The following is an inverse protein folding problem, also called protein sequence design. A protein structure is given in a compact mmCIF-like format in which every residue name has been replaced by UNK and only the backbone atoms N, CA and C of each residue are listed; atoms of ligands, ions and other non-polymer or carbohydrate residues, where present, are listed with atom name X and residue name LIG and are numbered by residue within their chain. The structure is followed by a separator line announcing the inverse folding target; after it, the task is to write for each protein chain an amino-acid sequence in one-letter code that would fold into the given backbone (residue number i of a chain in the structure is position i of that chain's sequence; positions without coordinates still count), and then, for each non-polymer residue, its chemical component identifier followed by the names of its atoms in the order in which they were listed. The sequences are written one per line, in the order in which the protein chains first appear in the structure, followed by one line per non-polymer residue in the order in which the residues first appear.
data_IF_847902293975
#
_entry.id   IF_847902293975
#
_cell.length_a   1.000
_cell.length_b   1.000
_cell.length_c   1.000
_cell.angle_alpha   90.00
_cell.angle_beta   90.00
_cell.angle_gamma   90.00
#
_symmetry.space_group_name_H-M   'P 1'
#
loop_
_entity.id
_entity.type
_entity.pdbx_description
1 polymer ?
#
# COMPACT_ATOMS: atom_id res chain seq x y z
N UNK A 1 -1.47 -9.19 -1.77
CA UNK A 1 -2.07 -7.62 -1.62
C UNK A 1 -2.44 -7.61 -3.41
N UNK A 2 -1.75 -7.28 -4.22
CA UNK A 2 -1.70 -6.91 -5.58
C UNK A 2 -2.61 -7.27 -6.02
N UNK A 3 -2.88 -8.83 -6.31
CA UNK A 3 -3.68 -9.35 -7.27
C UNK A 3 -5.25 -8.95 -6.19
N UNK A 4 -5.35 -9.09 -5.25
CA UNK A 4 -6.86 -8.23 -4.59
C UNK A 4 -6.97 -6.84 -4.65
N UNK A 5 -6.18 -6.04 -4.82
CA UNK A 5 -6.40 -4.70 -5.15
C UNK A 5 -6.48 -4.45 -6.93
N UNK A 6 -5.60 -5.17 -7.55
CA UNK A 6 -5.87 -5.64 -9.02
C UNK A 6 -7.45 -6.06 -9.42
N UNK A 7 -7.93 -6.92 -8.49
CA UNK A 7 -9.28 -7.48 -8.75
C UNK A 7 -10.60 -6.71 -8.37
N UNK A 8 -11.59 -7.18 -9.28
CA UNK A 8 -12.28 -6.06 -9.08
C UNK A 8 -13.21 -6.49 -7.67
N UNK A 9 -13.53 -5.72 -7.07
CA UNK A 9 -14.92 -5.92 -6.07
C UNK A 9 -16.55 -6.18 -6.84
N UNK A 10 -17.53 -6.97 -6.15
CA UNK A 10 -18.93 -7.30 -6.23
C UNK A 10 -19.23 -6.50 -6.79
N UNK A 11 -19.04 -4.76 -6.24
CA UNK A 11 -19.70 -3.38 -6.69
C UNK A 11 -19.21 -3.08 -7.41
N UNK A 12 -18.07 -3.06 -7.84
CA UNK A 12 -17.45 -2.85 -9.11
C UNK A 12 -17.91 -3.96 -10.81
N UNK A 13 -18.54 -5.16 -10.50
CA UNK A 13 -18.73 -5.86 -11.59
C UNK A 13 -20.26 -5.51 -11.70
N UNK A 14 -20.39 -5.20 -13.29
CA UNK A 14 -21.56 -4.95 -14.01
C UNK A 14 -22.13 -6.11 -15.00
N UNK A 15 -23.07 -7.19 -13.74
CA UNK A 15 -23.43 -8.83 -13.68
C UNK A 15 -24.43 -8.40 -15.41
N UNK A 16 -24.78 -7.42 -15.88
CA UNK A 16 -25.28 -7.07 -17.09
C UNK A 16 -24.61 -6.69 -18.07
N UNK A 17 -23.25 -6.65 -18.17
CA UNK A 17 -22.35 -5.76 -19.30
C UNK A 17 -21.66 -7.15 -19.61
N UNK A 18 -21.08 -7.07 -21.34
CA UNK A 18 -20.88 -7.98 -22.27
C UNK A 18 -19.41 -7.60 -22.38
N UNK A 19 -19.11 -6.86 -21.75
CA UNK A 19 -17.57 -6.34 -21.63
C UNK A 19 -16.94 -6.93 -20.38
N UNK A 20 -15.30 -7.43 -20.93
CA UNK A 20 -14.21 -8.21 -20.16
C UNK A 20 -14.23 -7.34 -18.71
N UNK A 21 -14.46 -7.97 -17.84
CA UNK A 21 -13.81 -7.41 -16.49
C UNK A 21 -12.80 -6.58 -16.30
N UNK A 22 -12.79 -5.21 -16.34
CA UNK A 22 -11.98 -4.66 -16.17
C UNK A 22 -11.16 -4.90 -14.85
N UNK A 23 -10.14 -4.48 -15.02
CA UNK A 23 -9.41 -4.58 -13.14
C UNK A 23 -10.20 -3.89 -12.47
N UNK A 24 -9.86 -3.79 -11.17
CA UNK A 24 -10.40 -2.70 -10.17
C UNK A 24 -9.80 -1.12 -10.71
N UNK A 25 -10.54 -0.39 -10.37
CA UNK A 25 -10.30 0.82 -10.13
C UNK A 25 -10.40 1.75 -8.91
N UNK A 26 -10.70 1.32 -7.77
CA UNK A 26 -11.04 1.78 -6.52
C UNK A 26 -9.91 2.12 -5.98
N UNK A 27 -10.03 2.94 -5.14
CA UNK A 27 -7.98 3.87 -4.42
C UNK A 27 -7.99 3.09 -3.36
N UNK A 28 -8.47 2.58 -2.54
CA UNK A 28 -8.49 1.64 -1.09
C UNK A 28 -8.87 0.62 -1.15
N UNK A 29 -8.56 -0.39 0.27
CA UNK A 29 -9.04 -1.93 -0.05
C UNK A 29 -10.76 -2.06 -0.33
N UNK A 30 -11.49 -1.35 0.46
CA UNK A 30 -12.78 -1.52 0.39
C UNK A 30 -13.70 -0.36 -0.49
N UNK A 31 -13.01 0.40 -1.08
CA UNK A 31 -13.46 1.32 -2.04
C UNK A 31 -12.84 2.66 -2.67
N UNK A 32 -13.54 3.64 -2.81
CA UNK A 32 -12.72 5.11 -3.18
C UNK A 32 -12.39 5.71 -1.85
N UNK A 33 -13.28 5.34 -0.41
CA UNK A 33 -13.02 6.25 0.85
C UNK A 33 -12.20 5.47 1.42
N UNK A 34 -11.48 6.07 2.38
CA UNK A 34 -10.81 5.13 3.78
C UNK A 34 -11.21 4.52 4.42
N UNK A 35 -11.14 3.45 4.87
CA UNK A 35 -11.87 2.40 6.21
C UNK A 35 -10.57 2.17 7.39
N UNK A 36 -11.54 1.73 8.20
CA UNK A 36 -10.91 0.93 9.74
C UNK A 36 -9.41 0.05 9.00
N UNK A 37 -9.82 -0.81 7.91
CA UNK A 37 -8.80 -1.55 7.24
C UNK A 37 -7.99 -0.97 6.39
N UNK A 38 -7.73 0.52 6.23
CA UNK A 38 -6.86 1.32 5.75
C UNK A 38 -5.47 1.38 6.67
N UNK A 39 -6.55 2.46 7.79
CA UNK A 39 -5.45 2.69 8.91
C UNK A 39 -4.84 2.07 9.59
N UNK A 40 -5.15 0.53 9.47
CA UNK A 40 -4.45 -0.74 9.78
C UNK A 40 -3.34 -1.07 9.36
N UNK A 41 -3.57 -1.29 7.94
CA UNK A 41 -2.38 -1.76 6.94
C UNK A 41 -1.41 -0.47 6.86
N UNK A 42 -2.04 0.77 6.49
CA UNK A 42 -1.37 1.52 5.29
C UNK A 42 0.23 2.13 6.35
N UNK A 43 -0.18 2.03 7.90
CA UNK A 43 1.09 2.30 8.73
C UNK A 43 2.18 1.44 8.18
N UNK A 44 1.67 0.14 8.53
CA UNK A 44 2.43 -0.89 8.15
C UNK A 44 2.84 -1.35 6.88
N UNK A 45 2.26 -0.89 5.71
CA UNK A 45 2.25 -0.88 4.95
C UNK A 45 4.10 0.33 4.43
N UNK A 46 3.64 1.41 5.06
CA UNK A 46 4.61 2.37 4.61
C UNK A 46 6.08 2.40 5.46
N UNK A 47 6.10 1.82 6.61
CA UNK A 47 7.34 1.21 7.23
C UNK A 47 7.96 0.32 6.80
N UNK A 48 7.30 -0.71 6.04
CA UNK A 48 7.80 -1.82 5.54
C UNK A 48 8.50 -1.32 4.30
N UNK A 49 7.82 -0.08 2.87
CA UNK A 49 8.54 0.49 2.26
C UNK A 49 10.00 0.88 2.65
N UNK A 50 9.87 1.74 3.85
CA UNK A 50 10.94 2.29 4.20
C UNK A 50 12.06 1.90 4.76
N UNK A 51 11.83 0.99 5.68
CA UNK A 51 12.95 -0.41 6.24
C UNK A 51 13.57 -1.15 4.92
N UNK A 52 12.66 -1.55 4.31
CA UNK A 52 13.64 -2.53 3.26
C UNK A 52 14.13 -1.98 2.29
N UNK A 53 13.45 -0.41 1.71
CA UNK A 53 14.57 0.46 0.92
C UNK A 53 15.89 0.84 1.83
N UNK A 54 15.81 0.92 2.68
CA UNK A 54 17.00 1.77 3.73
C UNK A 54 18.52 0.23 4.14
N UNK A 55 18.00 -0.65 4.80
CA UNK A 55 18.39 -1.62 5.00
C UNK A 55 18.38 -2.73 4.45
N UNK A 56 18.07 -3.20 3.04
CA UNK A 56 17.96 -4.32 2.39
C UNK A 56 18.03 -3.89 0.94
N UNK A 57 18.17 -2.43 0.31
CA UNK A 57 17.41 -1.80 -1.31
C UNK A 57 16.76 -2.61 -2.27
N UNK A 58 16.10 -2.93 -0.78
CA UNK A 58 14.84 -3.57 -1.94
C UNK A 58 13.47 -2.28 -1.48
N UNK A 59 13.29 -2.25 -3.31
CA UNK A 59 11.65 -1.71 -3.26
C UNK A 59 10.54 -2.47 -3.98
N UNK A 60 9.10 -2.11 -3.88
CA UNK A 60 8.24 -2.22 -3.91
C UNK A 60 8.58 -3.05 -5.86
N UNK A 61 8.32 -4.06 -6.08
CA UNK A 61 8.22 -4.70 -8.28
C UNK A 61 7.78 -3.04 -8.60
N UNK A 62 7.99 -2.68 -9.05
CA UNK A 62 7.33 -1.78 -9.93
C UNK A 62 5.90 -2.92 -10.85
N UNK A 63 6.20 -3.78 -10.98
CA UNK A 63 4.79 -4.65 -11.59
C UNK A 63 3.90 -4.92 -10.64
N UNK A 64 3.90 -4.40 -9.59
CA UNK A 64 2.83 -4.51 -8.02
C UNK A 64 2.02 -3.03 -8.65
N UNK A 65 1.16 -3.06 -9.59
CA UNK A 65 0.90 -2.30 -9.91
C UNK A 65 -0.28 -1.52 -9.11
N UNK A 66 -1.26 -2.79 -8.34
CA UNK A 66 -2.52 -2.77 -7.77
C UNK A 66 -1.93 -1.90 -6.45
N UNK A 67 -0.84 -2.46 -5.59
CA UNK A 67 -0.09 -1.78 -4.52
C UNK A 67 0.04 -0.05 -4.57
N UNK A 68 1.15 0.32 -5.84
CA UNK A 68 1.26 1.13 -6.41
C UNK A 68 0.13 2.14 -6.49
N UNK A 69 -0.65 1.62 -6.60
CA UNK A 69 -1.99 2.08 -7.17
C UNK A 69 -2.53 2.99 -5.56
N UNK A 70 -2.32 1.75 -4.40
CA UNK A 70 -2.82 1.88 -3.80
C UNK A 70 -2.12 3.43 -2.91
N UNK A 71 -0.67 2.78 -2.47
CA UNK A 71 0.03 3.78 -1.99
C UNK A 71 -0.08 5.30 -2.44
N UNK A 72 -0.43 5.49 -3.81
CA UNK A 72 0.17 6.65 -3.97
C UNK A 72 -1.54 7.41 -3.84
N UNK A 73 -3.01 6.47 -3.61
CA UNK A 73 -3.98 7.14 -3.34
C UNK A 73 -3.68 7.65 -2.30
N UNK A 74 -3.27 6.62 -0.98
CA UNK A 74 -3.04 7.02 0.04
C UNK A 74 -1.84 8.43 0.23
N UNK A 75 -0.67 8.37 -0.14
CA UNK A 75 -0.64 9.95 -0.05
C UNK A 75 -0.51 10.52 -0.15
N UNK A 76 -1.76 10.98 -1.12
CA UNK A 76 -2.83 12.03 -1.30
C UNK A 76 -3.68 12.52 -0.25
N UNK A 77 -3.76 11.93 0.28
CA UNK A 77 -4.89 11.60 2.06
C UNK A 77 -3.98 12.39 2.91
N UNK A 78 -4.73 13.45 3.18
CA UNK A 78 -4.33 14.48 4.43
C UNK A 78 -3.75 13.61 5.44
N UNK A 79 -5.12 12.82 6.12
CA UNK A 79 -5.10 11.56 6.98
C UNK A 79 -4.18 11.03 7.26
N UNK A 80 -3.76 10.39 6.22
CA UNK A 80 -2.06 9.74 6.02
C UNK A 80 -1.42 10.46 6.00
N UNK A 81 -0.95 11.46 4.98
CA UNK A 81 0.37 12.10 5.25
C UNK A 81 0.63 12.96 7.05
N UNK A 82 -0.30 13.69 7.09
CA UNK A 82 -0.30 14.53 8.34
C UNK A 82 -0.06 13.56 9.50
N UNK A 83 0.20 12.21 9.72
CA UNK A 83 0.06 11.43 10.71
C UNK A 83 1.14 10.31 10.68
N UNK A 84 1.95 10.51 9.61
CA UNK A 84 3.30 9.68 8.83
C UNK A 84 4.30 10.07 9.83
N UNK A 85 4.54 9.42 10.65
CA UNK A 85 6.37 9.56 10.98
C UNK A 85 7.42 9.97 10.08
N UNK A 86 8.50 10.85 10.23
CA UNK A 86 9.36 10.81 9.31
C UNK A 86 10.14 9.76 9.17
N UNK A 87 10.45 9.56 7.82
CA UNK A 87 11.16 8.16 7.28
C UNK A 87 12.63 8.28 8.28
N UNK A 88 13.07 9.29 8.44
CA UNK A 88 14.52 9.29 9.18
C UNK A 88 14.24 8.50 10.73
N UNK A 89 12.82 9.02 11.01
CA UNK A 89 12.38 8.38 12.90
C UNK A 89 11.84 6.85 12.51
N UNK A 90 11.42 6.25 11.53
CA UNK A 90 11.07 4.66 11.02
C UNK A 90 12.84 4.05 10.90
N UNK A 91 13.50 4.65 10.02
CA UNK A 91 15.08 4.02 9.93
C UNK A 91 15.53 4.15 11.44
N UNK A 92 15.52 5.03 12.29
CA UNK A 92 16.35 4.67 13.65
C UNK A 92 15.78 4.11 14.34
N UNK A 93 14.29 3.56 14.46
CA UNK A 93 13.45 2.83 15.45
C UNK A 93 13.96 1.40 14.66
N UNK A 94 14.03 1.04 13.72
CA UNK A 94 14.86 -0.41 13.01
C UNK A 94 16.18 -0.31 12.73
N UNK A 95 16.72 0.29 13.18
CA UNK A 95 18.53 0.35 12.79
C UNK A 95 18.93 -0.59 13.78
N UNK A 96 18.85 -0.92 14.84
CA UNK A 96 19.00 -2.24 15.58
C UNK A 96 18.92 -3.57 15.12
N UNK A 97 18.00 -3.54 14.59
CA UNK A 97 17.24 -4.99 14.56
C UNK A 97 17.59 -5.66 13.35
N UNK A 98 17.58 -4.18 12.00
CA UNK A 98 17.55 -4.99 10.77
C UNK A 98 18.97 -5.33 10.43
N UNK A 99 19.58 -4.52 11.34
CA UNK A 99 22.06 -4.65 11.17
C UNK A 99 21.92 -6.57 11.96
N UNK A 100 21.29 -7.11 12.33
CA UNK A 100 21.36 -8.45 12.96
C UNK A 100 20.65 -9.39 11.65
N UNK A 101 19.81 -9.21 10.92
CA UNK A 101 19.63 -9.99 10.21
C UNK A 101 20.20 -10.15 8.49
N UNK A 102 21.58 -9.03 8.93
CA UNK A 102 22.27 -8.95 7.68
C UNK A 102 23.16 -10.25 7.57
N UNK A 103 22.91 -10.98 8.26
CA UNK A 103 24.11 -12.37 8.06
C UNK A 103 24.39 -12.90 6.40
#
# INVERSE_FOLDING_TARGET
LDDYLCGPLPEEIDADSTEEEKGSKRCFLDGNELTLADCNLLPKLHIVKVVAKKYRSYDIPSDMAGVWKYLNSAYKREEFTSTCAADTEIENAYKDVAKRLAK
#
